data_IF_403440478437
#
_entry.id   IF_403440478437
#
_cell.length_a   1.000
_cell.length_b   1.000
_cell.length_c   1.000
_cell.angle_alpha   90.00
_cell.angle_beta   90.00
_cell.angle_gamma   90.00
#
_symmetry.space_group_name_H-M   'P 1'
#
loop_
_entity.id
_entity.type
_entity.pdbx_description
1 polymer ?
#
# COMPACT_ATOMS: atom_id res chain seq x y z
N UNK A 1 -9.82 -7.36 -16.99
CA UNK A 1 -10.31 -6.78 -15.98
C UNK A 1 -10.92 -8.20 -14.99
N UNK A 2 -10.16 -9.14 -14.59
CA UNK A 2 -10.61 -10.08 -13.82
C UNK A 2 -11.28 -9.92 -12.15
N UNK A 3 -12.29 -10.21 -11.89
CA UNK A 3 -13.15 -9.71 -10.66
C UNK A 3 -11.82 -9.82 -9.36
N UNK A 4 -12.05 -9.48 -8.62
CA UNK A 4 -10.81 -9.30 -7.21
C UNK A 4 -12.51 -9.86 -6.30
N UNK A 5 -13.04 -10.78 -6.59
CA UNK A 5 -14.34 -11.52 -5.91
C UNK A 5 -13.75 -12.06 -4.94
N UNK A 6 -13.47 -11.76 -4.03
CA UNK A 6 -13.77 -12.39 -2.51
C UNK A 6 -12.42 -11.47 -1.34
N UNK A 7 -11.95 -10.63 -1.75
CA UNK A 7 -10.70 -9.60 -1.01
C UNK A 7 -11.74 -8.54 -0.14
N UNK A 8 -11.90 -8.15 0.89
CA UNK A 8 -12.29 -7.11 1.12
C UNK A 8 -10.91 -6.27 0.75
N UNK A 9 -10.96 -5.24 0.10
CA UNK A 9 -9.68 -4.51 -0.46
C UNK A 9 -10.51 -3.22 0.28
N UNK A 10 -9.76 -2.17 1.03
CA UNK A 10 -9.23 -0.73 1.77
C UNK A 10 -8.78 -0.16 0.54
N UNK A 11 -9.11 1.16 0.27
CA UNK A 11 -9.24 1.79 -0.41
C UNK A 11 -8.04 3.56 0.12
N UNK A 12 -7.15 3.96 -0.12
CA UNK A 12 -6.89 5.47 0.15
C UNK A 12 -6.34 6.12 -0.99
N UNK A 13 -6.17 7.40 -0.62
CA UNK A 13 -6.01 8.23 -1.47
C UNK A 13 -4.43 9.14 -1.64
N UNK A 14 -3.53 9.47 -2.07
CA UNK A 14 -2.12 9.86 -1.95
C UNK A 14 -1.34 10.53 -2.98
N UNK A 15 -0.65 11.13 -2.43
CA UNK A 15 0.70 11.97 -3.72
C UNK A 15 1.49 11.16 -3.94
N UNK A 16 1.79 11.19 -5.21
CA UNK A 16 3.19 10.74 -5.79
C UNK A 16 4.33 11.37 -5.20
N UNK A 17 5.40 10.91 -4.25
CA UNK A 17 6.82 11.80 -4.12
C UNK A 17 7.78 11.07 -4.65
N UNK A 18 7.79 10.38 -5.32
CA UNK A 18 9.10 8.92 -5.85
C UNK A 18 8.81 8.18 -7.01
N UNK A 19 9.43 7.65 -7.81
CA UNK A 19 8.68 6.62 -8.61
C UNK A 19 10.23 6.02 -8.98
N UNK A 20 10.70 5.07 -8.61
CA UNK A 20 12.27 4.73 -8.97
C UNK A 20 11.60 3.57 -9.81
N UNK A 21 12.39 3.12 -11.27
CA UNK A 21 12.39 2.21 -12.05
C UNK A 21 13.57 1.00 -11.24
N UNK A 22 13.31 0.28 -10.85
CA UNK A 22 13.71 -1.28 -10.45
C UNK A 22 14.08 -2.59 -11.43
N UNK A 23 14.90 -2.70 -12.47
CA UNK A 23 14.35 -3.73 -13.30
C UNK A 23 13.09 -3.18 -14.09
N UNK A 24 12.38 -4.04 -13.92
CA UNK A 24 10.69 -4.50 -14.77
C UNK A 24 9.66 -3.60 -13.85
N UNK A 25 10.33 -3.53 -12.52
CA UNK A 25 9.14 -2.91 -11.51
C UNK A 25 9.50 -1.22 -11.46
N UNK A 26 8.60 -0.65 -10.62
CA UNK A 26 8.36 0.62 -10.55
C UNK A 26 7.94 0.26 -9.02
N UNK A 27 9.26 1.21 -7.74
CA UNK A 27 8.84 1.41 -6.30
C UNK A 27 8.26 2.89 -6.75
N UNK A 28 7.23 3.15 -6.15
CA UNK A 28 6.28 4.31 -6.06
C UNK A 28 5.95 5.00 -4.42
N UNK A 29 6.54 5.68 -4.01
CA UNK A 29 6.82 6.43 -2.60
C UNK A 29 5.60 7.82 -2.33
N UNK A 30 4.86 7.32 -1.57
CA UNK A 30 3.35 8.05 -1.93
C UNK A 30 3.26 8.73 -0.08
N UNK A 31 2.80 9.84 -0.44
CA UNK A 31 2.22 10.50 0.79
C UNK A 31 0.91 10.81 1.10
N UNK A 32 0.80 10.38 2.24
CA UNK A 32 -1.34 10.09 2.61
C UNK A 32 -1.17 10.68 4.07
N UNK A 33 -0.28 11.90 3.82
CA UNK A 33 -0.56 12.95 5.26
C UNK A 33 -0.25 12.11 6.80
N UNK A 34 0.87 11.14 6.42
CA UNK A 34 1.43 10.76 7.47
C UNK A 34 2.94 11.18 7.72
N UNK A 35 3.66 10.95 8.62
CA UNK A 35 5.51 11.53 8.71
C UNK A 35 5.85 10.56 7.71
N UNK A 36 5.67 9.54 7.64
CA UNK A 36 6.09 8.30 6.71
C UNK A 36 5.20 8.39 5.68
N UNK A 37 6.55 8.12 4.35
CA UNK A 37 5.93 7.42 2.84
C UNK A 37 5.26 6.24 3.35
N UNK A 38 4.70 5.80 2.21
CA UNK A 38 4.03 4.72 1.93
C UNK A 38 4.52 4.21 0.47
N UNK A 39 5.61 3.08 0.50
CA UNK A 39 5.90 2.40 -0.63
C UNK A 39 5.19 1.32 -1.44
N UNK A 40 4.87 1.65 -2.36
CA UNK A 40 4.10 0.77 -3.16
C UNK A 40 5.04 0.29 -4.12
N UNK A 41 4.84 -1.26 -4.41
CA UNK A 41 5.91 -1.76 -5.64
C UNK A 41 4.94 -2.35 -7.04
N UNK A 42 5.37 -2.36 -7.70
CA UNK A 42 4.31 -1.86 -8.98
C UNK A 42 5.17 -2.68 -9.73
N UNK A 43 4.53 -3.99 -10.46
CA UNK A 43 5.04 -5.11 -11.20
C UNK A 43 5.19 -4.42 -12.74
N UNK A 44 5.17 -3.66 -12.77
CA UNK A 44 5.62 -2.54 -14.72
C UNK A 44 6.22 -1.38 -14.34
N UNK A 45 6.72 -1.43 -15.41
CA UNK A 45 7.42 0.77 -15.34
C UNK A 45 6.36 1.18 -15.72
N UNK A 46 5.99 1.89 -14.74
CA UNK A 46 5.00 3.18 -14.25
C UNK A 46 5.27 4.36 -14.22
N UNK A 47 4.84 4.85 -15.03
CA UNK A 47 5.43 6.26 -15.04
C UNK A 47 4.36 7.20 -14.88
N UNK A 48 4.30 7.52 -13.38
CA UNK A 48 3.01 8.42 -13.13
C UNK A 48 3.93 10.17 -13.19
N UNK A 49 3.09 11.47 -12.97
CA UNK A 49 4.33 12.23 -12.36
C UNK A 49 3.95 12.28 -11.12
N UNK A 50 4.97 13.23 -10.63
CA UNK A 50 5.31 13.03 -8.67
C UNK A 50 4.39 14.96 -8.60
N UNK A 51 3.44 14.58 -7.62
CA UNK A 51 2.38 15.29 -6.97
C UNK A 51 1.05 14.84 -7.24
N UNK A 52 1.05 13.96 -8.66
CA UNK A 52 -0.09 13.28 -9.04
C UNK A 52 -0.63 12.44 -7.69
N UNK A 53 -2.32 12.57 -7.94
CA UNK A 53 -2.54 11.60 -6.81
C UNK A 53 -3.30 10.76 -7.67
N UNK A 54 -2.92 9.62 -6.86
CA UNK A 54 -3.19 8.14 -7.07
C UNK A 54 -4.44 7.24 -6.32
N UNK A 55 -5.32 6.39 -6.40
CA UNK A 55 -5.49 5.17 -5.36
C UNK A 55 -4.78 4.59 -5.53
N UNK A 56 -4.32 3.80 -3.72
CA UNK A 56 -4.25 2.97 -3.75
C UNK A 56 -4.86 1.54 -2.55
N UNK A 57 -4.79 0.41 -2.95
CA UNK A 57 -6.32 -0.70 -2.89
C UNK A 57 -4.73 -1.47 -1.66
N UNK A 58 -5.31 -2.38 -0.96
CA UNK A 58 -4.93 -3.36 -0.04
C UNK A 58 -5.55 -4.27 0.21
N UNK A 59 -5.39 -5.60 0.47
CA UNK A 59 -6.25 -6.62 1.14
C UNK A 59 -5.80 -6.49 2.78
N UNK A 60 -7.19 -6.58 3.21
CA UNK A 60 -7.23 -6.15 5.35
C UNK A 60 -6.38 -7.71 5.12
N UNK A 61 -6.58 -8.62 4.32
CA UNK A 61 -6.01 -9.90 5.63
C UNK A 61 -4.91 -10.02 5.14
N UNK A 62 -3.96 -9.37 4.34
CA UNK A 62 -2.61 -9.24 4.37
C UNK A 62 -1.91 -8.12 5.13
N UNK A 63 -2.73 -7.13 6.17
CA UNK A 63 -2.19 -6.70 7.61
C UNK A 63 -1.76 -7.33 8.40
N UNK A 64 -0.62 -6.57 9.29
CA UNK A 64 -0.05 -7.24 10.12
C UNK A 64 -0.25 -6.25 11.10
N UNK A 65 -0.35 -6.66 12.62
CA UNK A 65 -0.07 -5.19 13.72
C UNK A 65 0.51 -5.85 14.46
N UNK A 66 1.66 -4.41 15.01
CA UNK A 66 2.99 -4.77 16.12
C UNK A 66 2.10 -3.71 17.17
N UNK A 67 2.82 -4.49 18.59
CA UNK A 67 2.36 -3.83 19.34
C UNK A 67 3.89 -2.29 19.54
N UNK A 68 3.63 -1.18 19.80
CA UNK A 68 4.57 -0.01 19.65
C UNK A 68 5.02 -0.29 20.92
N UNK A 69 5.21 -0.88 21.69
CA UNK A 69 6.12 -1.24 23.04
C UNK A 69 6.99 -2.42 23.10
N UNK A 70 6.83 -3.47 22.28
CA UNK A 70 7.97 -4.81 22.39
C UNK A 70 7.81 -5.37 20.59
N UNK A 71 7.17 -4.99 20.05
CA UNK A 71 7.03 -5.07 18.43
C UNK A 71 6.34 -6.10 17.96
N UNK A 72 5.83 -6.88 19.32
CA UNK A 72 4.90 -8.33 19.04
C UNK A 72 3.95 -8.33 18.29
N UNK A 73 3.31 -9.41 17.75
CA UNK A 73 2.53 -9.33 16.97
C UNK A 73 1.37 -9.38 17.80
N UNK A 74 0.17 -7.84 17.55
CA UNK A 74 -0.81 -8.23 18.56
C UNK A 74 -2.16 -8.97 17.31
N UNK A 75 -2.16 -8.56 16.07
CA UNK A 75 -3.31 -9.32 15.17
C UNK A 75 -3.06 -9.53 13.53
N UNK A 76 -3.47 -10.05 13.18
CA UNK A 76 -3.83 -10.08 11.24
C UNK A 76 -4.55 -9.54 11.16
N UNK A 77 -5.04 -8.46 9.94
CA UNK A 77 -6.53 -7.95 9.19
C UNK A 77 -7.05 -8.65 9.54
N UNK A 78 -7.15 -10.00 9.31
CA UNK A 78 -8.12 -10.86 8.95
C UNK A 78 -8.77 -11.15 10.35
N UNK A 79 -7.88 -11.14 11.04
CA UNK A 79 -9.00 -11.31 12.48
C UNK A 79 -9.22 -10.13 13.09
N UNK A 80 -10.09 -8.84 12.87
CA UNK A 80 -10.41 -7.79 12.84
C UNK A 80 -12.07 -7.70 12.20
N UNK A 81 -11.79 -8.67 11.04
CA UNK A 81 -12.98 -8.49 9.83
C UNK A 81 -13.96 -10.27 10.28
N UNK A 82 -14.00 -11.26 11.18
CA UNK A 82 -15.02 -12.14 11.82
C UNK A 82 -15.54 -11.55 12.93
#
# INVERSE_FOLDING_TARGET
LGELAGKKEVNFKGKIVLAEVVGSDTIVHIDVGLEELIRVSVPAIYRRRMGEEIGVGFNVEALYIFSPEDGKLLARGGDLIG
#
